data_IF_537688880517
#
_entry.id   IF_537688880517
#
_cell.length_a   1.000
_cell.length_b   1.000
_cell.length_c   1.000
_cell.angle_alpha   90.00
_cell.angle_beta   90.00
_cell.angle_gamma   90.00
#
_symmetry.space_group_name_H-M   'P 1'
#
loop_
_entity.id
_entity.type
_entity.pdbx_description
1 polymer ?
#
# COMPACT_ATOMS: atom_id res chain seq x y z
N UNK A 1 -6.30 -34.02 -0.27
CA UNK A 1 -6.87 -34.22 0.83
C UNK A 1 -8.37 -32.82 0.93
N UNK A 2 -9.46 -33.45 0.91
CA UNK A 2 -10.33 -32.53 1.19
C UNK A 2 -10.70 -31.51 2.40
N UNK A 3 -10.29 -29.94 2.33
CA UNK A 3 -10.55 -28.98 3.69
C UNK A 3 -11.70 -29.51 4.30
N UNK A 4 -12.19 -29.24 6.07
CA UNK A 4 -13.24 -29.33 6.28
C UNK A 4 -13.75 -27.86 6.66
N UNK A 5 -12.92 -27.18 6.53
CA UNK A 5 -13.25 -25.59 6.45
C UNK A 5 -14.29 -25.89 4.50
N UNK A 6 -15.42 -23.94 5.27
CA UNK A 6 -15.90 -24.21 4.06
C UNK A 6 -14.91 -23.31 3.00
N UNK A 7 -15.17 -23.04 1.60
CA UNK A 7 -14.21 -22.93 0.67
C UNK A 7 -13.94 -21.09 0.75
N UNK A 8 -14.68 -20.15 1.41
CA UNK A 8 -14.94 -19.06 1.73
C UNK A 8 -14.20 -18.92 2.59
N UNK A 9 -13.81 -19.67 3.65
CA UNK A 9 -13.33 -18.95 4.59
C UNK A 9 -11.16 -19.31 4.25
N UNK A 10 -11.37 -20.49 3.35
CA UNK A 10 -10.06 -20.96 3.21
C UNK A 10 -9.56 -19.94 1.85
N UNK A 11 -10.79 -19.00 1.03
CA UNK A 11 -10.45 -18.28 0.13
C UNK A 11 -9.83 -16.47 0.52
N UNK A 12 -10.20 -16.69 1.86
CA UNK A 12 -10.43 -15.60 3.02
C UNK A 12 -8.74 -15.59 3.73
N UNK A 13 -8.46 -16.76 4.24
CA UNK A 13 -7.67 -17.34 4.40
C UNK A 13 -6.39 -16.49 3.20
N UNK A 14 -6.22 -16.78 2.53
CA UNK A 14 -5.35 -16.74 1.31
C UNK A 14 -5.32 -15.33 0.97
N UNK A 15 -6.34 -14.41 0.87
CA UNK A 15 -6.07 -13.04 0.30
C UNK A 15 -5.83 -12.43 1.56
N UNK A 16 -5.78 -12.77 3.46
CA UNK A 16 -5.27 -12.61 4.23
C UNK A 16 -3.63 -12.49 4.20
N UNK A 17 -2.94 -13.77 4.02
CA UNK A 17 -2.15 -13.96 3.72
C UNK A 17 -1.41 -13.56 2.47
N UNK A 18 -1.87 -13.15 1.41
CA UNK A 18 -1.11 -12.47 0.47
C UNK A 18 -1.06 -10.74 0.87
N UNK A 19 -2.12 -10.42 1.51
CA UNK A 19 -1.91 -8.75 2.32
C UNK A 19 -0.33 -8.50 3.06
N UNK A 20 -0.24 -9.76 3.92
CA UNK A 20 0.79 -10.26 4.79
C UNK A 20 1.65 -9.72 4.22
N UNK A 21 1.93 -10.67 2.94
CA UNK A 21 3.43 -10.84 2.53
C UNK A 21 3.48 -9.84 1.74
N UNK A 22 2.97 -8.91 0.80
CA UNK A 22 2.52 -7.45 0.63
C UNK A 22 2.91 -6.49 1.77
N UNK A 23 2.95 -6.37 2.68
CA UNK A 23 3.09 -5.43 4.18
C UNK A 23 4.50 -6.27 4.53
N UNK A 24 4.82 -7.39 4.43
CA UNK A 24 6.11 -7.70 4.93
C UNK A 24 7.09 -7.05 4.45
N UNK A 25 6.96 -6.01 3.83
CA UNK A 25 8.22 -5.02 3.22
C UNK A 25 7.93 -3.28 3.58
N UNK A 26 9.01 -3.17 4.34
CA UNK A 26 8.83 -1.63 5.19
C UNK A 26 8.68 -0.79 4.08
N UNK A 27 9.09 -0.59 3.10
CA UNK A 27 8.79 0.04 1.85
C UNK A 27 7.16 0.71 1.63
N UNK A 28 6.93 -0.73 1.52
CA UNK A 28 5.61 -0.76 1.02
C UNK A 28 4.48 -0.29 2.22
N UNK A 29 5.19 -0.45 3.13
CA UNK A 29 3.95 -0.11 4.49
C UNK A 29 4.05 1.46 4.35
N UNK A 30 5.41 2.05 3.97
CA UNK A 30 5.34 3.50 4.58
C UNK A 30 4.84 3.78 2.64
N UNK A 31 4.59 3.61 1.66
CA UNK A 31 3.67 3.71 0.69
C UNK A 31 2.01 4.14 1.20
N UNK A 32 1.77 2.77 1.84
CA UNK A 32 0.36 2.74 2.25
C UNK A 32 -0.02 3.67 2.87
N UNK A 33 0.78 4.34 4.38
CA UNK A 33 0.70 5.21 5.00
C UNK A 33 0.67 6.70 4.42
N UNK A 34 2.03 6.48 3.16
CA UNK A 34 1.70 8.25 2.82
C UNK A 34 0.58 7.84 2.00
N UNK A 35 -0.02 7.27 1.19
CA UNK A 35 -1.12 7.33 0.23
C UNK A 35 -2.32 7.41 1.06
N UNK A 36 -2.45 7.40 2.08
CA UNK A 36 -3.82 7.54 3.44
C UNK A 36 -3.91 8.63 3.37
N UNK A 37 -2.83 9.38 3.19
CA UNK A 37 -2.83 10.70 3.56
C UNK A 37 -3.39 11.82 2.60
N UNK A 38 -2.54 11.23 1.49
CA UNK A 38 -3.30 12.13 0.05
C UNK A 38 -2.32 11.55 -0.94
N UNK A 39 -2.94 11.78 -2.30
CA UNK A 39 -2.23 11.07 -3.38
C UNK A 39 -0.80 11.71 -3.01
N UNK A 40 -0.09 10.90 -3.91
CA UNK A 40 1.23 11.54 -4.53
C UNK A 40 1.80 11.23 -5.65
N UNK A 41 2.82 11.64 -6.22
CA UNK A 41 3.61 11.11 -7.47
C UNK A 41 4.61 10.02 -6.96
N UNK A 42 5.40 9.41 -7.74
CA UNK A 42 6.93 8.82 -7.55
C UNK A 42 7.50 9.09 -6.90
N UNK A 43 7.74 10.31 -7.70
CA UNK A 43 8.74 11.21 -7.34
C UNK A 43 8.74 11.59 -5.56
N UNK A 44 7.90 12.07 -5.48
CA UNK A 44 7.63 12.73 -3.59
C UNK A 44 7.53 10.94 -2.68
N UNK A 45 6.90 9.86 -3.65
CA UNK A 45 7.25 8.84 -2.70
C UNK A 45 8.66 8.43 -2.32
N UNK A 46 8.98 8.48 -3.31
CA UNK A 46 10.47 7.62 -3.62
C UNK A 46 11.41 8.40 -2.67
N UNK A 47 11.22 9.71 -2.21
CA UNK A 47 11.92 10.90 -1.90
C UNK A 47 11.49 10.63 0.03
N UNK A 48 10.20 10.46 -0.03
CA UNK A 48 10.05 10.35 1.33
C UNK A 48 9.96 9.29 2.00
N UNK A 49 10.48 7.82 0.89
CA UNK A 49 10.99 6.81 2.26
C UNK A 49 11.88 6.47 1.78
N UNK A 50 12.69 7.22 1.13
CA UNK A 50 14.34 7.67 0.88
C UNK A 50 15.07 5.99 0.29
N UNK A 51 14.09 6.17 -1.44
CA UNK A 51 13.95 4.77 -2.49
C UNK A 51 14.36 5.16 -3.82
N UNK A 52 14.59 4.47 -4.44
CA UNK A 52 14.99 5.14 -5.69
C UNK A 52 13.54 5.19 -6.57
N UNK A 53 13.72 6.02 -7.51
CA UNK A 53 12.69 6.23 -8.44
C UNK A 53 12.03 4.27 -8.96
N UNK A 54 13.18 3.58 -9.74
CA UNK A 54 12.53 2.63 -9.98
C UNK A 54 12.47 1.47 -8.87
N UNK A 55 12.73 1.46 -7.73
CA UNK A 55 12.25 0.54 -6.38
C UNK A 55 11.24 0.83 -6.14
N UNK A 56 10.45 2.52 -6.12
CA UNK A 56 10.03 2.31 -5.90
C UNK A 56 8.41 2.17 -6.99
N UNK A 57 8.78 1.69 -8.02
CA UNK A 57 8.08 2.07 -9.03
C UNK A 57 7.33 0.56 -9.46
N UNK A 58 8.43 -0.11 -8.82
CA UNK A 58 8.61 -1.58 -8.52
C UNK A 58 7.49 -1.87 -7.20
N UNK A 59 7.46 -1.33 -6.22
CA UNK A 59 6.38 -1.80 -5.05
C UNK A 59 5.09 -1.09 -5.91
N UNK A 60 4.79 0.14 -5.97
CA UNK A 60 3.78 0.59 -6.58
C UNK A 60 2.91 -0.25 -7.54
N UNK A 61 4.00 -1.15 -8.76
CA UNK A 61 3.77 -1.93 -9.52
C UNK A 61 2.99 -3.28 -8.90
N UNK A 62 3.65 -3.76 -7.88
CA UNK A 62 2.96 -4.83 -7.34
C UNK A 62 1.98 -5.04 -6.47
N UNK A 63 1.64 -3.48 -5.48
CA UNK A 63 0.33 -3.04 -4.94
C UNK A 63 -0.54 -2.59 -6.22
N UNK A 64 -0.22 -2.37 -7.16
CA UNK A 64 -1.67 -1.81 -8.46
C UNK A 64 -1.55 -3.05 -9.11
N UNK A 65 -0.98 -4.37 -8.93
CA UNK A 65 -1.29 -5.59 -9.02
C UNK A 65 -2.53 -6.17 -8.11
N UNK A 66 -2.13 -5.92 -7.05
CA UNK A 66 -3.48 -6.58 -6.16
C UNK A 66 -4.14 -5.66 -6.06
N UNK A 67 -4.24 -4.52 -6.85
CA UNK A 67 -5.67 -3.62 -6.32
C UNK A 67 -5.43 -3.07 -5.36
N UNK A 68 -4.67 -2.99 -4.85
CA UNK A 68 -4.33 -1.83 -3.24
C UNK A 68 -3.68 -0.17 -3.77
N UNK A 69 -3.23 -0.10 -4.74
CA UNK A 69 -3.20 1.25 -5.52
C UNK A 69 -3.60 1.19 -7.00
N UNK A 70 -3.80 2.89 -7.56
CA UNK A 70 -3.80 2.98 -8.94
C UNK A 70 -3.43 4.28 -9.25
N UNK A 71 -3.29 4.33 -10.32
CA UNK A 71 -2.28 5.61 -10.62
C UNK A 71 -3.69 6.45 -11.76
N UNK A 72 -3.48 7.76 -11.21
CA UNK A 72 -4.05 8.77 -12.25
C UNK A 72 -3.27 9.65 -12.71
N UNK A 73 -3.95 9.70 -14.05
CA UNK A 73 -2.30 11.34 -15.11
C UNK A 73 -3.70 12.60 -14.71
N UNK A 74 -2.69 13.09 -14.55
CA UNK A 74 -2.98 14.85 -14.69
C UNK A 74 -2.16 15.62 -15.27
N UNK A 75 -2.16 15.95 -16.24
CA UNK A 75 -0.97 16.96 -17.41
C UNK A 75 -0.05 15.93 -17.21
N UNK A 76 1.37 16.25 -16.83
CA UNK A 76 2.05 15.35 -17.31
C UNK A 76 2.26 14.78 -15.77
N UNK A 77 1.81 14.78 -14.92
CA UNK A 77 2.13 14.24 -14.02
C UNK A 77 1.35 12.44 -13.33
N UNK A 78 1.80 11.42 -13.24
CA UNK A 78 1.32 10.33 -12.57
C UNK A 78 0.73 10.39 -11.14
N UNK A 79 -0.16 10.36 -10.25
CA UNK A 79 -0.49 10.33 -8.85
C UNK A 79 -0.70 8.56 -8.83
N UNK A 80 -0.48 8.55 -7.54
CA UNK A 80 -1.21 7.21 -7.03
C UNK A 80 -1.95 7.72 -5.66
N UNK A 81 -2.72 6.65 -6.10
CA UNK A 81 -3.46 6.80 -4.46
C UNK A 81 -4.36 5.37 -4.17
N UNK A 82 -4.99 5.18 -2.89
CA UNK A 82 -5.28 3.76 -2.68
C UNK A 82 -6.68 3.29 -3.11
N UNK A 83 -7.07 2.41 -3.65
CA UNK A 83 -8.08 1.83 -3.95
C UNK A 83 -9.36 1.71 -3.14
N UNK A 84 -10.54 1.91 -3.42
CA UNK A 84 -11.14 1.10 -2.31
C UNK A 84 -11.62 -0.04 -2.64
N UNK A 85 -10.76 -0.81 -1.35
CA UNK A 85 -10.57 -2.15 -1.37
C UNK A 85 -11.07 -3.28 -0.34
N UNK A 86 -12.11 -3.45 -0.10
CA UNK A 86 -12.78 -4.41 1.19
C UNK A 86 -11.22 -4.82 2.01
N UNK A 87 -10.72 -5.40 1.79
CA UNK A 87 -9.56 -6.30 2.22
C UNK A 87 -8.88 -5.04 2.89
N UNK A 88 -8.81 -4.01 2.55
CA UNK A 88 -8.10 -2.96 3.20
C UNK A 88 -8.75 -1.77 4.47
N UNK A 89 -9.92 -2.15 4.63
CA UNK A 89 -10.88 -1.26 5.08
C UNK A 89 -10.69 -2.01 6.54
N UNK A 90 -10.15 -3.42 6.80
CA UNK A 90 -9.82 -4.13 8.49
C UNK A 90 -8.63 -4.37 7.98
N UNK A 91 -7.60 -3.83 7.24
CA UNK A 91 -6.30 -4.29 7.41
C UNK A 91 -5.62 -3.37 8.65
N UNK A 92 -4.36 -4.21 9.52
CA UNK A 92 -4.23 -3.66 10.27
C UNK A 92 -2.93 -2.61 10.40
N UNK A 93 -2.65 -2.93 9.29
CA UNK A 93 -1.48 -2.07 8.62
C UNK A 93 -1.77 -0.56 8.25
N UNK A 94 -2.91 -0.29 7.64
CA UNK A 94 -4.07 0.97 7.42
C UNK A 94 -4.39 1.39 9.04
N UNK A 95 -4.61 0.70 9.79
CA UNK A 95 -5.37 0.86 11.15
C UNK A 95 -4.34 1.82 12.61
N UNK A 96 -2.87 0.93 12.28
CA UNK A 96 -2.13 1.39 13.00
C UNK A 96 -0.98 2.64 12.56
N UNK A 97 -1.17 3.40 11.26
CA UNK A 97 -0.42 4.24 10.69
C UNK A 97 -0.15 5.01 11.49
N UNK A 98 0.55 6.25 12.26
CA UNK A 98 0.94 7.39 12.65
C UNK A 98 0.12 8.20 12.26
N UNK A 99 -0.26 9.10 13.29
CA UNK A 99 -1.57 10.33 12.89
C UNK A 99 -0.46 11.32 12.64
N UNK A 100 0.41 11.69 13.24
CA UNK A 100 1.75 12.87 12.54
C UNK A 100 2.77 12.62 12.03
N UNK A 101 2.72 11.71 11.18
CA UNK A 101 4.13 11.05 10.22
C UNK A 101 5.03 11.94 9.49
N UNK A 102 3.80 13.08 8.98
CA UNK A 102 4.57 13.98 7.95
C UNK A 102 5.51 15.55 9.25
N UNK A 103 4.44 15.90 10.37
CA UNK A 103 5.06 16.51 11.30
C UNK A 103 6.65 16.41 11.93
N UNK A 104 6.36 14.91 12.28
CA UNK A 104 7.87 14.45 12.67
C UNK A 104 8.91 14.66 11.56
N UNK A 105 8.55 14.33 10.74
CA UNK A 105 9.84 14.71 9.68
C UNK A 105 9.82 16.09 9.74
N UNK A 106 9.43 17.36 9.29
CA UNK A 106 9.40 18.75 9.38
C UNK A 106 10.20 18.36 10.92
N UNK A 107 9.75 18.31 11.94
CA UNK A 107 10.71 18.63 13.01
C UNK A 107 12.17 17.80 12.69
N UNK A 108 12.30 16.89 12.71
CA UNK A 108 13.45 16.45 12.56
C UNK A 108 14.85 17.19 11.05
#
# INVERSE_FOLDING_TARGET
MKPDLPSEIIELAEQQAELCRIFGNPQRVLILWLLAERERTVTEIALAIGASLQSTSQHLHIMGFRNLVEARREHHNIYYHIVDNELLKNCRVLAHRPKDMLLEVVLT
#
